data_IF_473561875203
#
_entry.id   IF_473561875203
#
_cell.length_a   1.000
_cell.length_b   1.000
_cell.length_c   1.000
_cell.angle_alpha   90.00
_cell.angle_beta   90.00
_cell.angle_gamma   90.00
#
_symmetry.space_group_name_H-M   'P 1'
#
loop_
_entity.id
_entity.type
_entity.pdbx_description
1 polymer ?
#
# COMPACT_ATOMS: atom_id res chain seq x y z
N UNK A 1 19.17 -11.86 -28.20
CA UNK A 1 17.91 -11.58 -27.11
C UNK A 1 17.33 -10.24 -28.08
N UNK A 2 16.51 -11.08 -29.26
CA UNK A 2 15.61 -10.18 -29.71
C UNK A 2 14.53 -8.90 -28.69
N UNK A 3 14.33 -8.10 -28.78
CA UNK A 3 13.66 -7.21 -28.52
C UNK A 3 12.45 -7.39 -28.98
N UNK A 4 10.71 -7.38 -28.48
CA UNK A 4 9.48 -7.51 -28.81
C UNK A 4 9.24 -6.57 -29.62
N UNK A 5 9.14 -6.75 -30.59
CA UNK A 5 8.72 -5.55 -31.63
C UNK A 5 7.13 -5.25 -31.87
N UNK A 6 6.84 -3.68 -31.40
CA UNK A 6 6.23 -3.57 -31.38
C UNK A 6 4.96 -4.08 -32.82
N UNK A 7 4.20 -4.78 -32.83
CA UNK A 7 2.85 -4.72 -34.20
C UNK A 7 2.84 -3.94 -34.68
N UNK A 8 2.43 -4.24 -35.99
CA UNK A 8 1.34 -3.06 -36.95
C UNK A 8 1.21 -2.08 -36.41
N UNK A 9 0.73 -1.53 -35.00
CA UNK A 9 0.38 -0.73 -34.39
C UNK A 9 0.86 0.52 -34.50
N UNK A 10 0.53 1.29 -34.79
CA UNK A 10 1.28 2.56 -34.92
C UNK A 10 0.96 3.54 -33.41
N UNK A 11 2.40 3.83 -32.83
CA UNK A 11 2.59 4.37 -31.73
C UNK A 11 1.97 5.63 -31.75
N UNK A 12 0.91 5.79 -30.95
CA UNK A 12 0.40 7.18 -30.56
C UNK A 12 1.04 8.23 -30.71
N UNK A 13 0.96 9.65 -31.85
CA UNK A 13 1.90 11.11 -31.12
C UNK A 13 1.80 11.58 -29.62
N UNK A 14 0.21 10.94 -29.46
CA UNK A 14 -0.32 11.48 -28.14
C UNK A 14 -0.76 10.42 -27.28
N UNK A 15 0.29 9.61 -26.98
CA UNK A 15 -0.09 8.10 -25.91
C UNK A 15 -1.20 9.21 -24.81
N UNK A 16 -2.05 8.14 -24.60
CA UNK A 16 -3.24 8.85 -23.51
C UNK A 16 -2.86 7.61 -21.57
N UNK A 17 -1.67 8.00 -21.30
CA UNK A 17 -0.99 7.67 -20.27
C UNK A 17 -1.99 6.88 -19.28
N UNK A 18 -3.03 7.40 -18.69
CA UNK A 18 -3.96 6.82 -17.59
C UNK A 18 -5.07 5.26 -18.40
N UNK A 19 -5.14 5.80 -19.57
CA UNK A 19 -5.79 4.21 -20.46
C UNK A 19 -4.76 2.81 -21.06
N UNK A 20 -3.10 3.83 -20.85
CA UNK A 20 -1.92 2.56 -20.68
C UNK A 20 -1.80 1.54 -19.15
N UNK A 21 -1.84 2.63 -18.39
CA UNK A 21 -1.85 2.28 -17.06
C UNK A 21 -3.13 1.49 -16.40
N UNK A 22 -4.08 1.81 -16.62
CA UNK A 22 -5.47 0.73 -16.62
C UNK A 22 -4.86 -0.58 -17.27
N UNK A 23 -4.47 -0.67 -18.68
CA UNK A 23 -4.37 -1.69 -18.93
C UNK A 23 -2.89 -2.44 -18.36
N UNK A 24 -2.24 -2.33 -17.92
CA UNK A 24 -1.11 -2.59 -17.82
C UNK A 24 -1.64 -3.29 -16.38
N UNK A 25 -2.33 -2.63 -15.80
CA UNK A 25 -2.71 -2.75 -13.98
C UNK A 25 -3.25 -4.20 -14.20
N UNK A 26 -4.24 -4.29 -15.37
CA UNK A 26 -5.47 -5.17 -15.18
C UNK A 26 -4.38 -6.83 -16.39
N UNK A 27 -3.40 -6.68 -16.69
CA UNK A 27 -2.28 -6.85 -17.23
C UNK A 27 -1.80 -7.95 -16.19
N UNK A 28 -1.21 -7.02 -15.00
CA UNK A 28 0.05 -7.87 -14.00
C UNK A 28 -1.34 -7.88 -12.80
N UNK A 29 -2.23 -8.23 -12.90
CA UNK A 29 -3.36 -8.81 -11.97
C UNK A 29 -3.71 -9.95 -12.54
N UNK A 30 -3.91 -10.34 -13.61
CA UNK A 30 -4.44 -11.69 -14.65
C UNK A 30 -3.03 -12.37 -14.50
N UNK A 31 -1.90 -11.75 -14.92
CA UNK A 31 -0.58 -12.83 -14.93
C UNK A 31 -0.14 -12.97 -13.82
N UNK A 32 -0.21 -12.13 -12.30
CA UNK A 32 0.31 -12.66 -11.13
C UNK A 32 2.14 -12.07 -11.28
N UNK A 33 2.53 -10.93 -12.48
CA UNK A 33 3.37 -10.62 -12.50
C UNK A 33 4.25 -9.77 -11.09
N UNK A 34 3.59 -9.28 -10.00
CA UNK A 34 4.67 -9.40 -8.88
C UNK A 34 4.59 -10.51 -8.01
N UNK A 35 3.48 -10.99 -8.23
CA UNK A 35 4.54 -12.57 -7.52
C UNK A 35 5.25 -13.57 -8.24
N UNK A 36 5.46 -13.16 -9.47
CA UNK A 36 6.04 -14.35 -9.86
C UNK A 36 7.73 -13.68 -9.75
N UNK A 37 7.27 -12.06 -9.73
CA UNK A 37 8.87 -11.45 -9.27
C UNK A 37 9.35 -12.08 -8.12
N UNK A 38 8.45 -12.37 -7.42
CA UNK A 38 9.25 -13.00 -5.71
C UNK A 38 9.64 -14.40 -6.28
N UNK A 39 8.85 -14.68 -6.45
CA UNK A 39 8.79 -16.10 -6.56
C UNK A 39 9.85 -17.11 -7.67
N UNK A 40 10.16 -16.01 -8.63
CA UNK A 40 11.18 -16.60 -9.89
C UNK A 40 12.82 -16.11 -8.70
N UNK A 41 13.13 -15.40 -7.52
CA UNK A 41 13.38 -15.51 -6.97
C UNK A 41 14.13 -16.16 -5.67
N UNK A 42 14.75 -17.44 -5.77
CA UNK A 42 15.63 -18.27 -4.69
C UNK A 42 15.57 -16.94 -3.35
N UNK A 43 15.39 -17.40 -2.25
CA UNK A 43 15.66 -16.49 -1.14
C UNK A 43 17.22 -16.86 -0.87
N UNK A 44 18.32 -18.15 -1.12
CA UNK A 44 19.33 -18.45 -0.91
C UNK A 44 19.16 -19.03 0.66
N UNK A 45 20.44 -19.87 0.86
CA UNK A 45 20.70 -20.29 2.14
C UNK A 45 20.88 -19.04 3.56
N UNK A 46 20.17 -19.43 4.44
CA UNK A 46 19.83 -18.90 5.32
C UNK A 46 18.83 -17.05 4.67
N UNK A 47 18.59 -16.73 3.97
CA UNK A 47 18.08 -16.36 3.44
C UNK A 47 19.32 -14.97 2.70
N UNK A 48 20.25 -15.35 2.26
CA UNK A 48 21.51 -14.64 1.83
C UNK A 48 20.98 -14.18 0.65
N UNK A 49 19.75 -13.89 -0.27
CA UNK A 49 19.46 -13.50 -1.18
C UNK A 49 18.11 -12.45 -1.02
N UNK A 50 17.94 -12.55 -0.20
CA UNK A 50 16.94 -11.81 0.52
C UNK A 50 16.62 -10.58 1.11
N UNK A 51 15.90 -9.49 0.41
CA UNK A 51 16.35 -7.65 0.77
C UNK A 51 15.02 -7.72 1.66
N UNK A 52 15.18 -7.57 2.85
CA UNK A 52 13.95 -7.59 3.77
C UNK A 52 13.61 -6.23 4.00
N UNK A 53 12.33 -5.99 3.48
CA UNK A 53 12.43 -4.64 3.47
C UNK A 53 11.09 -4.51 4.55
N UNK A 54 11.16 -3.16 5.17
CA UNK A 54 9.81 -2.46 6.97
C UNK A 54 9.35 -1.74 6.05
N UNK A 55 8.26 -1.36 5.80
CA UNK A 55 7.08 -0.19 5.41
C UNK A 55 7.06 0.16 6.82
N UNK A 56 6.87 1.49 7.14
CA UNK A 56 6.11 2.73 8.16
C UNK A 56 4.73 2.58 7.81
N UNK A 57 4.00 2.43 8.48
CA UNK A 57 2.46 1.73 8.06
C UNK A 57 1.81 3.23 8.19
N UNK A 58 0.91 3.26 7.24
CA UNK A 58 0.29 4.31 7.49
C UNK A 58 -1.29 4.43 8.42
N UNK A 59 -2.06 5.37 8.93
CA UNK A 59 -3.01 5.63 9.03
C UNK A 59 -4.35 4.79 8.21
N UNK A 60 -4.91 3.93 8.89
CA UNK A 60 -6.35 3.72 7.28
C UNK A 60 -7.15 4.17 7.80
N UNK A 61 -7.77 4.70 8.69
CA UNK A 61 -8.85 5.97 9.05
C UNK A 61 -9.05 6.92 8.17
N UNK A 62 -8.28 7.69 7.27
CA UNK A 62 -8.40 8.35 5.98
C UNK A 62 -7.82 7.68 5.17
N UNK A 63 -8.51 8.36 3.75
CA UNK A 63 -8.19 8.15 2.28
C UNK A 63 -6.36 8.51 1.91
N UNK A 64 -6.28 8.25 1.20
CA UNK A 64 -4.50 7.97 0.21
C UNK A 64 -3.96 9.90 -0.28
N UNK A 65 -3.65 10.70 0.10
CA UNK A 65 -3.58 11.65 -0.53
C UNK A 65 -2.07 12.17 -1.48
N UNK A 66 -1.84 13.10 -1.99
CA UNK A 66 -0.14 13.20 -2.72
C UNK A 66 1.12 12.65 -1.36
N UNK A 67 0.86 13.55 -0.06
CA UNK A 67 1.72 13.29 0.68
C UNK A 67 2.19 11.76 0.94
N UNK A 68 0.78 10.65 0.90
CA UNK A 68 1.24 9.57 0.63
C UNK A 68 2.23 8.59 -0.49
N UNK A 69 1.33 9.58 -1.84
CA UNK A 69 2.00 9.09 -2.92
C UNK A 69 3.46 9.50 -2.86
N UNK A 70 3.67 10.33 -2.57
CA UNK A 70 5.39 10.93 -2.32
C UNK A 70 6.13 9.72 -1.89
N UNK A 71 6.06 9.68 -0.50
CA UNK A 71 6.38 8.35 0.46
C UNK A 71 6.68 7.18 -0.07
N UNK A 72 5.38 7.02 -0.41
CA UNK A 72 5.39 5.29 -1.06
C UNK A 72 5.99 5.57 -2.58
N UNK A 73 5.79 6.47 -3.38
CA UNK A 73 6.86 6.61 -4.39
C UNK A 73 8.33 6.33 -3.92
N UNK A 74 8.95 7.11 -2.85
CA UNK A 74 9.94 7.48 -2.68
C UNK A 74 10.45 5.51 -2.05
N UNK A 75 9.76 4.99 -1.14
CA UNK A 75 9.73 3.75 -0.52
C UNK A 75 9.75 2.54 -1.86
N UNK A 76 8.74 2.63 -3.26
CA UNK A 76 8.89 1.69 -4.09
C UNK A 76 10.08 1.46 -4.84
N UNK A 77 11.16 2.54 -5.33
CA UNK A 77 12.36 2.56 -5.74
C UNK A 77 13.29 1.50 -5.16
N UNK A 78 13.52 1.60 -3.69
CA UNK A 78 13.94 0.68 -3.25
C UNK A 78 14.19 -0.99 -3.05
N UNK A 79 12.87 -1.43 -3.19
CA UNK A 79 12.74 -2.88 -3.70
C UNK A 79 12.23 -3.19 -4.99
N UNK A 80 11.87 -2.06 -5.38
CA UNK A 80 12.13 -2.11 -7.11
C UNK A 80 13.65 -2.39 -7.76
N UNK A 81 14.69 -1.56 -6.73
CA UNK A 81 16.03 -1.96 -7.83
C UNK A 81 16.18 -2.92 -7.05
N UNK A 82 16.46 -3.52 -6.26
CA UNK A 82 16.67 -4.83 -5.26
C UNK A 82 16.12 -5.64 -6.63
N UNK A 83 15.02 -5.59 -6.28
CA UNK A 83 14.35 -7.02 -7.20
C UNK A 83 15.11 -6.90 -8.69
N UNK A 84 15.92 -5.68 -9.13
CA UNK A 84 16.49 -6.11 -10.59
C UNK A 84 17.68 -5.94 -10.31
N UNK A 85 18.53 -6.24 -9.02
CA UNK A 85 19.70 -6.49 -8.64
C UNK A 85 19.52 -8.69 -8.46
N UNK A 86 17.96 -9.09 -8.75
CA UNK A 86 18.38 -10.41 -8.99
C UNK A 86 17.77 -10.47 -7.23
N UNK A 87 17.42 -9.90 -6.18
CA UNK A 87 17.16 -10.36 -5.01
C UNK A 87 15.63 -10.80 -4.55
N UNK A 88 15.34 -11.11 -3.98
CA UNK A 88 14.39 -11.68 -3.28
C UNK A 88 13.80 -10.65 -2.57
N UNK A 89 12.52 -9.84 -2.87
CA UNK A 89 12.14 -8.87 -2.27
C UNK A 89 11.00 -9.13 -1.78
N UNK A 90 10.32 -9.65 -0.60
CA UNK A 90 8.55 -9.35 0.09
C UNK A 90 8.51 -8.21 0.29
N UNK A 91 7.01 -7.95 -0.16
CA UNK A 91 6.29 -6.78 0.49
C UNK A 91 5.40 -6.89 1.07
N UNK A 92 5.53 -6.47 2.58
CA UNK A 92 5.00 -6.51 3.66
C UNK A 92 4.48 -5.00 3.82
N UNK A 93 2.55 -4.77 4.12
CA UNK A 93 2.40 -3.32 4.00
C UNK A 93 1.89 -3.78 5.39
N UNK A 94 1.18 -2.64 6.41
CA UNK A 94 1.20 -2.74 7.52
C UNK A 94 0.49 -1.58 8.13
N UNK A 95 -0.69 -1.51 9.02
CA UNK A 95 -1.37 -0.29 9.47
C UNK A 95 -0.59 0.16 10.79
N UNK A 96 -1.26 1.59 11.09
CA UNK A 96 -0.83 1.87 12.47
C UNK A 96 -2.08 2.23 12.88
N UNK A 97 -2.55 1.41 13.75
CA UNK A 97 -3.96 1.60 14.44
C UNK A 97 -3.92 2.00 15.58
N UNK A 98 -3.30 2.84 16.48
CA UNK A 98 -3.05 3.26 17.77
C UNK A 98 -2.70 4.56 18.02
N UNK A 99 -2.63 4.84 19.17
CA UNK A 99 -2.44 6.55 19.12
C UNK A 99 -3.56 7.64 19.01
N UNK A 100 -2.53 8.94 19.32
CA UNK A 100 -3.67 9.97 19.12
C UNK A 100 -4.36 10.67 17.36
N UNK A 101 -4.19 9.74 16.69
CA UNK A 101 -4.51 9.92 15.51
C UNK A 101 -5.98 9.26 15.53
N UNK A 102 -6.09 7.85 16.25
CA UNK A 102 -6.68 6.97 16.18
C UNK A 102 -7.93 7.39 17.01
N UNK A 103 -7.39 7.94 17.85
CA UNK A 103 -8.35 8.28 19.35
C UNK A 103 -9.05 9.21 18.88
N UNK A 104 -8.84 11.06 18.28
CA UNK A 104 -9.25 11.77 17.94
C UNK A 104 -10.10 11.51 15.92
N UNK A 105 -9.71 10.62 15.83
CA UNK A 105 -11.24 10.02 14.85
C UNK A 105 -12.43 9.84 14.89
N UNK A 106 -11.71 8.90 16.34
CA UNK A 106 -13.15 7.79 16.83
C UNK A 106 -13.97 9.02 17.95
N UNK A 107 -13.51 10.16 18.46
CA UNK A 107 -13.91 11.66 19.06
C UNK A 107 -14.74 12.19 18.29
N UNK A 108 -14.15 12.50 16.67
CA UNK A 108 -14.99 12.97 16.04
C UNK A 108 -16.13 12.26 15.49
N UNK A 109 -16.01 10.98 15.03
CA UNK A 109 -16.92 10.21 14.75
C UNK A 109 -18.09 9.99 15.51
N UNK A 110 -17.62 10.34 17.02
CA UNK A 110 -18.57 9.89 18.07
C UNK A 110 -19.07 11.33 18.69
N UNK A 111 -18.81 12.70 17.86
CA UNK A 111 -19.25 13.95 18.29
C UNK A 111 -18.70 14.97 19.72
N UNK A 112 -18.10 13.97 19.96
CA UNK A 112 -17.23 13.37 21.09
C UNK A 112 -15.81 14.84 21.35
N UNK A 113 -15.81 16.05 22.45
CA UNK A 113 -15.05 17.16 22.59
C UNK A 113 -13.85 16.81 23.54
N UNK A 114 -14.51 16.31 24.48
CA UNK A 114 -13.63 16.27 25.87
C UNK A 114 -12.93 15.05 26.35
N UNK A 115 -11.99 14.98 27.55
CA UNK A 115 -11.63 13.27 27.84
C UNK A 115 -12.92 13.24 29.26
N UNK A 116 -13.25 13.80 29.59
CA UNK A 116 -14.67 13.86 30.45
C UNK A 116 -15.98 13.17 29.95
N UNK A 117 -16.13 13.40 28.59
CA UNK A 117 -17.04 13.00 27.90
C UNK A 117 -16.80 11.24 27.39
N UNK A 118 -15.76 10.89 27.29
CA UNK A 118 -15.04 9.79 26.88
C UNK A 118 -15.45 8.57 28.08
N UNK A 119 -15.21 9.27 29.23
CA UNK A 119 -15.48 8.68 30.58
C UNK A 119 -17.09 8.86 31.08
N UNK A 120 -17.45 9.42 30.57
CA UNK A 120 -19.22 9.21 30.82
C UNK A 120 -19.56 8.51 30.04
N UNK A 121 -18.87 8.19 28.18
CA UNK A 121 -19.45 7.20 27.56
C UNK A 121 -18.78 5.41 27.96
N UNK A 122 -17.95 5.88 29.09
CA UNK A 122 -17.45 4.50 29.15
C UNK A 122 -15.98 3.97 28.32
N UNK A 123 -15.04 3.65 28.55
CA UNK A 123 -13.86 3.37 28.24
C UNK A 123 -13.79 2.77 27.30
N UNK A 124 -14.41 1.52 27.14
CA UNK A 124 -14.83 -0.09 27.02
C UNK A 124 -15.78 0.21 25.70
N UNK A 125 -16.94 1.48 25.61
CA UNK A 125 -17.49 1.71 24.51
C UNK A 125 -16.92 2.70 23.25
N UNK A 126 -15.73 3.70 23.89
CA UNK A 126 -15.23 4.68 23.13
C UNK A 126 -13.98 3.46 22.49
N UNK A 127 -13.41 2.60 23.20
CA UNK A 127 -12.19 1.70 22.80
C UNK A 127 -12.92 0.70 21.66
N UNK A 128 -14.13 0.64 21.47
CA UNK A 128 -15.06 -0.81 20.47
C UNK A 128 -15.18 -0.21 19.39
N UNK A 129 -15.55 1.38 19.36
CA UNK A 129 -15.72 2.25 18.23
C UNK A 129 -14.30 3.01 17.90
N UNK A 130 -13.76 3.10 18.33
CA UNK A 130 -11.67 3.27 18.28
C UNK A 130 -11.61 2.17 17.27
N UNK A 131 -11.69 0.78 17.55
CA UNK A 131 -11.29 -0.71 16.61
C UNK A 131 -11.98 -0.42 15.30
N UNK A 132 -12.90 -0.53 15.74
CA UNK A 132 -14.16 -0.29 14.21
C UNK A 132 -13.47 0.68 13.41
N UNK A 133 -13.35 2.25 13.80
CA UNK A 133 -12.58 2.79 12.66
C UNK A 133 -11.59 3.02 12.01
N UNK A 134 -10.61 2.01 12.92
CA UNK A 134 -9.21 2.12 12.43
C UNK A 134 -8.86 1.46 10.99
N UNK A 135 -9.70 0.39 10.86
CA UNK A 135 -9.28 -0.07 9.44
C UNK A 135 -10.92 0.09 8.56
N UNK A 136 -11.13 1.38 8.81
CA UNK A 136 -11.92 1.82 7.67
C UNK A 136 -12.07 1.49 6.44
N UNK A 137 -10.70 2.23 6.28
CA UNK A 137 -10.20 2.50 4.72
C UNK A 137 -8.92 1.31 4.06
N UNK A 138 -9.06 0.34 4.44
CA UNK A 138 -8.31 -0.81 4.18
C UNK A 138 -8.14 -1.31 2.99
N UNK A 139 -9.38 -1.16 2.22
CA UNK A 139 -9.72 -1.46 0.83
C UNK A 139 -9.46 -0.47 -0.14
N UNK A 140 -9.70 0.90 0.08
CA UNK A 140 -9.11 1.80 -0.45
C UNK A 140 -7.81 1.97 -0.91
N UNK A 141 -7.18 2.15 -0.03
CA UNK A 141 -5.47 1.67 0.55
C UNK A 141 -5.11 0.61 -0.24
N UNK A 142 -5.55 -0.74 -0.02
CA UNK A 142 -5.25 -1.86 -0.73
C UNK A 142 -5.09 -1.53 -2.80
N UNK A 143 -6.00 -0.95 -3.55
CA UNK A 143 -6.31 -0.69 -4.55
C UNK A 143 -5.45 0.36 -4.83
N UNK A 144 -5.03 1.63 -3.85
CA UNK A 144 -3.67 2.44 -4.26
C UNK A 144 -2.73 1.63 -4.11
N UNK A 145 -2.74 0.24 -3.54
CA UNK A 145 -0.98 0.49 -3.70
C UNK A 145 -0.76 -1.21 -4.53
N UNK A 146 -1.76 -1.56 -4.85
CA UNK A 146 -1.71 -3.02 -6.28
C UNK A 146 -1.68 -2.02 -7.08
#
# INVERSE_FOLDING_TARGET
MSYPKTGDSPVPSSPRFPQIEERVLAYWEQDGTFQASVDKREAGEDGANEFVFYDGPPFANGLPHYGHLLTGYAKDVVPRFQTMLGRRVERRFGWDTHGLPAELEAMRQLGLKTKDEILEMGIDKFNAAARASVLKYTGEWEAYVN
#
